data_IF_646427176828
#
_entry.id   IF_646427176828
#
_cell.length_a   1.000
_cell.length_b   1.000
_cell.length_c   1.000
_cell.angle_alpha   90.00
_cell.angle_beta   90.00
_cell.angle_gamma   90.00
#
_symmetry.space_group_name_H-M   'P 1'
#
loop_
_entity.id
_entity.type
_entity.pdbx_description
1 polymer ?
#
# COMPACT_ATOMS: atom_id res chain seq x y z
N UNK A 1 9.79 -5.54 -4.37
CA UNK A 1 8.89 -4.61 -4.45
C UNK A 1 7.88 -4.84 -3.85
N UNK A 2 7.03 -4.04 -3.34
CA UNK A 2 5.93 -3.81 -2.65
C UNK A 2 4.55 -2.62 -3.70
N UNK A 3 3.87 -3.19 -4.18
CA UNK A 3 2.97 -2.09 -5.15
C UNK A 3 1.63 -2.04 -4.20
N UNK A 4 1.20 -0.94 -3.71
CA UNK A 4 0.11 -0.31 -2.92
C UNK A 4 -0.45 0.61 -4.26
N UNK A 5 -1.55 -0.08 -4.05
CA UNK A 5 -2.80 0.51 -5.17
C UNK A 5 -3.71 1.73 -4.49
N UNK A 6 -3.53 2.36 -4.36
CA UNK A 6 -4.92 3.57 -3.97
C UNK A 6 -5.85 3.68 -4.88
N UNK A 7 -7.18 3.59 -4.66
CA UNK A 7 -8.30 4.38 -4.89
C UNK A 7 -8.61 5.41 -4.06
N UNK A 8 -8.82 6.79 -5.68
CA UNK A 8 -8.61 8.06 -5.09
C UNK A 8 -10.72 8.41 -5.67
N UNK A 9 -11.42 8.83 -4.68
CA UNK A 9 -12.88 9.95 -5.18
C UNK A 9 -12.32 11.21 -4.93
N UNK A 10 -12.35 11.98 -5.69
CA UNK A 10 -11.95 13.83 -6.08
C UNK A 10 -13.27 13.94 -5.65
N UNK A 11 -14.95 13.28 -5.23
CA UNK A 11 -16.41 13.87 -4.86
C UNK A 11 -16.27 13.74 -3.46
N UNK A 12 -15.83 12.50 -2.75
CA UNK A 12 -15.20 12.56 -1.49
C UNK A 12 -14.05 12.91 -0.76
N UNK A 13 -13.13 13.50 -1.67
CA UNK A 13 -11.75 13.93 -1.34
C UNK A 13 -11.08 12.52 -0.65
N UNK A 14 -11.22 11.49 -1.06
CA UNK A 14 -10.12 10.56 -0.15
C UNK A 14 -9.61 9.51 -0.71
N UNK A 15 -8.52 8.98 -0.55
CA UNK A 15 -7.67 7.81 -0.74
C UNK A 15 -7.65 6.50 0.08
N UNK A 16 -7.76 6.00 -0.27
CA UNK A 16 -8.02 3.92 0.26
C UNK A 16 -7.14 3.42 -0.63
N UNK A 17 -6.04 2.60 0.33
CA UNK A 17 -5.74 1.44 -0.19
C UNK A 17 -6.61 0.28 -0.73
N UNK A 18 -6.25 0.19 -2.06
CA UNK A 18 -7.51 -1.22 -2.85
C UNK A 18 -6.72 -2.26 -2.62
N UNK A 19 -5.28 -2.62 -3.34
CA UNK A 19 -4.49 -3.55 -3.43
C UNK A 19 -3.44 -2.90 -2.77
N UNK A 20 -2.47 -4.80 -2.05
CA UNK A 20 -1.23 -4.42 -2.03
C UNK A 20 -0.50 -5.88 -2.70
N UNK A 21 -0.13 -5.89 -3.31
CA UNK A 21 0.64 -6.85 -4.12
C UNK A 21 2.32 -7.04 -4.00
N UNK A 22 2.87 -7.88 -3.72
CA UNK A 22 4.06 -8.22 -2.58
C UNK A 22 5.19 -8.66 -3.69
N UNK A 23 6.17 -8.26 -4.48
CA UNK A 23 6.50 -8.85 -5.42
C UNK A 23 7.81 -8.64 -5.24
N UNK A 24 8.43 -9.65 -4.23
CA UNK A 24 10.24 -9.85 -3.45
C UNK A 24 10.07 -11.19 -4.24
N UNK A 25 11.63 -11.67 -4.54
CA UNK A 25 11.79 -12.56 -5.11
C UNK A 25 12.59 -13.62 -3.94
N UNK A 26 13.19 -13.34 -2.91
CA UNK A 26 12.97 -14.48 -1.81
C UNK A 26 11.50 -14.65 -1.65
N UNK A 27 11.69 -15.70 -1.67
CA UNK A 27 10.60 -16.93 -0.65
C UNK A 27 9.98 -15.89 0.52
N UNK A 28 10.86 -16.38 1.30
CA UNK A 28 11.04 -16.07 2.70
C UNK A 28 10.39 -15.03 3.13
N UNK A 29 11.46 -13.73 2.61
CA UNK A 29 10.80 -12.20 3.15
C UNK A 29 9.34 -12.26 1.72
N UNK A 30 9.15 -12.68 1.07
CA UNK A 30 8.20 -12.35 0.84
C UNK A 30 6.85 -13.13 1.56
N UNK A 31 6.59 -14.22 2.18
CA UNK A 31 6.02 -14.57 2.98
C UNK A 31 6.05 -14.08 4.29
N UNK A 32 6.90 -13.65 4.59
CA UNK A 32 6.84 -12.59 5.99
C UNK A 32 6.34 -11.39 6.00
N UNK A 33 6.29 -10.66 4.55
CA UNK A 33 6.00 -9.21 4.29
C UNK A 33 4.41 -9.74 4.04
N UNK A 34 3.75 -10.78 3.43
CA UNK A 34 2.24 -10.92 3.07
C UNK A 34 1.62 -11.08 4.65
N UNK A 35 1.89 -12.28 5.32
CA UNK A 35 1.95 -12.04 6.60
C UNK A 35 1.65 -10.85 7.73
N UNK A 36 2.55 -9.77 7.38
CA UNK A 36 2.34 -8.21 8.16
C UNK A 36 0.93 -7.73 6.71
N UNK A 37 0.81 -7.32 5.67
CA UNK A 37 -0.21 -7.15 5.16
C UNK A 37 -1.36 -7.62 5.60
N UNK A 38 -1.38 -8.49 5.96
CA UNK A 38 -2.64 -9.35 6.03
C UNK A 38 -3.09 -9.29 7.85
N UNK A 39 -1.86 -8.97 8.58
CA UNK A 39 -1.90 -8.88 9.88
C UNK A 39 -2.73 -7.07 10.24
N UNK A 40 -2.31 -6.35 9.64
CA UNK A 40 -2.45 -5.33 9.86
C UNK A 40 -3.33 -4.11 9.13
N UNK A 41 -4.63 -5.58 8.09
CA UNK A 41 -5.42 -5.46 7.43
C UNK A 41 -5.31 -3.84 6.59
N UNK A 42 -4.28 -3.78 5.61
CA UNK A 42 -4.06 -2.79 4.81
C UNK A 42 -5.24 -2.62 4.00
N UNK A 43 -5.69 -3.62 3.46
CA UNK A 43 -6.82 -3.44 2.19
C UNK A 43 -7.84 -2.73 2.82
N UNK A 44 -8.02 -1.68 2.25
CA UNK A 44 -9.38 -0.85 3.00
C UNK A 44 -8.93 0.33 3.83
N UNK A 45 -8.07 0.88 4.01
CA UNK A 45 -7.55 1.79 4.82
C UNK A 45 -7.56 3.21 4.09
N UNK A 46 -7.85 4.06 4.87
CA UNK A 46 -7.94 5.24 4.88
C UNK A 46 -7.00 5.90 4.79
N UNK A 47 -5.84 6.95 3.71
CA UNK A 47 -4.70 7.18 3.92
C UNK A 47 -4.60 8.78 3.32
N UNK A 48 -3.99 9.14 4.28
CA UNK A 48 -3.09 10.88 3.56
C UNK A 48 -1.98 10.42 2.77
N UNK A 49 -1.97 10.77 1.68
CA UNK A 49 -1.21 10.25 0.26
C UNK A 49 0.35 11.67 0.53
N UNK A 50 0.68 11.68 1.95
CA UNK A 50 1.72 12.62 1.94
C UNK A 50 3.12 12.13 1.87
N UNK A 51 4.19 12.78 1.50
CA UNK A 51 5.37 12.33 1.38
C UNK A 51 5.70 11.09 2.51
N UNK A 52 5.22 11.56 3.09
CA UNK A 52 5.51 10.07 4.76
C UNK A 52 4.56 8.81 4.68
N UNK A 53 3.85 8.81 3.66
CA UNK A 53 2.84 7.32 3.42
C UNK A 53 4.26 6.39 2.88
N UNK A 54 4.59 6.61 2.26
CA UNK A 54 5.94 5.54 1.65
C UNK A 54 6.68 4.89 3.54
N UNK A 55 7.20 5.97 3.83
CA UNK A 55 7.46 5.57 5.03
C UNK A 55 6.82 4.74 6.51
N UNK A 56 5.50 5.49 5.82
CA UNK A 56 4.84 4.69 7.35
C UNK A 56 4.37 2.98 6.85
N UNK A 57 4.35 2.98 5.48
CA UNK A 57 4.04 1.50 5.34
C UNK A 57 5.57 0.71 5.32
N UNK A 58 6.59 1.40 5.15
CA UNK A 58 7.90 0.63 5.16
C UNK A 58 7.64 0.68 6.40
N UNK A 59 7.85 1.42 7.41
CA UNK A 59 8.29 0.99 8.87
C UNK A 59 7.07 -0.11 9.69
N UNK A 60 6.11 -0.08 8.99
CA UNK A 60 4.76 -0.87 9.38
C UNK A 60 5.36 -2.76 9.03
N UNK A 61 5.68 -2.53 7.88
CA UNK A 61 6.04 -3.63 6.79
C UNK A 61 7.31 -3.90 7.51
N UNK A 62 7.81 -3.29 7.77
CA UNK A 62 9.53 -3.55 8.38
C UNK A 62 10.83 -3.83 6.93
N UNK A 63 9.99 -2.90 6.06
CA UNK A 63 11.15 -3.03 4.69
C UNK A 63 11.60 -1.79 4.23
N UNK A 64 12.51 -1.36 3.35
CA UNK A 64 12.91 -0.29 2.98
C UNK A 64 11.94 0.45 2.14
N UNK A 65 11.50 1.78 2.52
CA UNK A 65 10.60 2.87 1.62
C UNK A 65 11.15 3.05 0.34
N UNK A 66 11.90 2.64 -0.43
CA UNK A 66 12.26 2.59 -1.98
C UNK A 66 11.77 0.80 -2.02
N UNK A 67 11.28 0.39 -1.57
CA UNK A 67 10.19 -1.06 -1.90
C UNK A 67 9.30 -0.78 -2.17
N UNK A 68 8.61 0.30 -1.53
CA UNK A 68 7.16 0.32 -1.77
C UNK A 68 6.88 1.53 -2.97
N UNK A 69 6.31 0.65 -4.15
CA UNK A 69 5.80 1.90 -4.90
C UNK A 69 3.96 2.27 -5.01
N UNK A 70 3.96 3.47 -5.01
CA UNK A 70 2.18 3.34 -5.43
C UNK A 70 1.90 3.86 -6.62
N UNK A 71 0.55 3.21 -6.58
CA UNK A 71 -0.25 3.67 -7.69
C UNK A 71 -1.30 4.30 -7.45
N UNK A 72 -2.12 5.03 -8.12
CA UNK A 72 -3.26 5.68 -8.18
C UNK A 72 -4.53 4.84 -9.30
N UNK A 73 -5.84 4.82 -8.71
CA UNK A 73 -6.92 4.08 -9.54
C UNK A 73 -7.75 5.30 -9.44
N UNK A 74 -8.33 6.14 -9.91
CA UNK A 74 -9.27 7.25 -9.77
C UNK A 74 -10.63 6.19 -10.00
N UNK A 75 -11.66 6.34 -9.01
CA UNK A 75 -12.66 5.63 -8.68
C UNK A 75 -14.05 6.32 -9.24
N UNK A 76 -13.64 7.88 -9.23
CA UNK A 76 -14.87 8.81 -9.22
C UNK A 76 -15.59 8.43 -11.20
N UNK A 77 -14.95 7.36 -11.96
CA UNK A 77 -15.41 7.85 -12.99
C UNK A 77 -16.75 7.14 -13.35
N UNK A 78 -17.79 8.08 -13.45
CA UNK A 78 -18.75 7.91 -13.67
C UNK A 78 -19.51 6.62 -14.28
#
# INVERSE_FOLDING_TARGET
MIEVLLDHSYEDDYFMISDVTVNIKDSQEKERVKELVEKHNLVGWLVDVDRGLSKRLANLLQVDAELIDFDTNDIDIM
#
